data_IF_902127590560
#
_entry.id   IF_902127590560
#
_cell.length_a   1.000
_cell.length_b   1.000
_cell.length_c   1.000
_cell.angle_alpha   90.00
_cell.angle_beta   90.00
_cell.angle_gamma   90.00
#
_symmetry.space_group_name_H-M   'P 1'
#
loop_
_entity.id
_entity.type
_entity.pdbx_description
1 polymer ?
#
# COMPACT_ATOMS: atom_id res chain seq x y z
N UNK A 1 7.87 4.08 -2.70
CA UNK A 1 7.54 3.19 -0.90
C UNK A 1 8.23 2.79 -0.15
N UNK A 2 7.92 1.84 0.58
CA UNK A 2 8.99 0.71 1.60
C UNK A 2 9.04 -0.72 1.21
N UNK A 3 9.97 -0.57 -0.27
CA UNK A 3 10.07 -1.93 -1.09
C UNK A 3 10.76 -2.66 -0.69
N UNK A 4 9.99 -3.93 -0.74
CA UNK A 4 10.63 -4.94 -0.06
C UNK A 4 10.22 -5.77 1.19
N UNK A 5 9.18 -4.94 1.74
CA UNK A 5 8.80 -5.04 3.07
C UNK A 5 7.90 -6.41 3.34
N UNK A 6 7.09 -6.27 2.00
CA UNK A 6 6.12 -7.51 1.66
C UNK A 6 6.90 -8.40 1.61
N UNK A 7 8.07 -8.70 0.72
CA UNK A 7 8.77 -9.63 0.53
C UNK A 7 9.18 -10.18 2.27
N UNK A 8 9.73 -8.99 2.52
CA UNK A 8 10.35 -9.93 3.91
C UNK A 8 9.68 -10.33 5.02
N UNK A 9 8.52 -9.86 5.07
CA UNK A 9 7.07 -10.14 6.12
C UNK A 9 6.60 -11.87 5.68
N UNK A 10 7.00 -12.29 4.22
CA UNK A 10 6.31 -13.35 3.25
C UNK A 10 7.17 -13.80 4.45
N UNK A 11 8.60 -13.76 4.03
CA UNK A 11 9.74 -14.77 4.16
C UNK A 11 9.32 -14.93 5.65
N UNK A 12 9.79 -13.89 6.55
CA UNK A 12 9.63 -14.28 8.17
C UNK A 12 8.35 -15.26 8.64
N UNK A 13 6.63 -15.18 7.75
CA UNK A 13 5.88 -15.69 8.39
C UNK A 13 6.32 -17.28 8.25
N UNK A 14 6.41 -17.73 6.68
CA UNK A 14 6.97 -18.59 6.14
C UNK A 14 7.94 -20.03 6.85
N UNK A 15 8.96 -18.57 7.71
CA UNK A 15 10.00 -19.69 7.93
C UNK A 15 9.61 -20.15 9.32
N UNK A 16 8.34 -19.13 10.07
CA UNK A 16 7.57 -19.41 11.76
C UNK A 16 6.65 -20.01 11.43
N UNK A 17 6.36 -20.78 10.30
CA UNK A 17 5.19 -21.50 10.41
C UNK A 17 3.62 -21.09 10.03
N UNK A 18 3.75 -19.83 10.18
CA UNK A 18 2.77 -18.72 9.58
C UNK A 18 2.29 -18.77 8.32
N UNK A 19 3.00 -19.44 7.43
CA UNK A 19 2.59 -19.58 5.59
C UNK A 19 0.94 -19.53 5.02
N UNK A 20 0.10 -19.55 6.30
CA UNK A 20 -1.17 -19.19 5.91
C UNK A 20 -1.85 -18.30 6.40
N UNK A 21 -1.15 -17.14 6.95
CA UNK A 21 -1.52 -15.83 7.28
C UNK A 21 -1.41 -14.64 6.57
N UNK A 22 -2.40 -14.08 6.02
CA UNK A 22 -2.48 -13.89 4.49
C UNK A 22 -1.85 -11.89 4.74
N UNK A 23 -1.28 -11.42 3.79
CA UNK A 23 -1.25 -10.40 3.42
C UNK A 23 -1.78 -9.16 2.93
N UNK A 24 -2.27 -8.07 3.69
CA UNK A 24 -2.74 -6.45 2.97
C UNK A 24 -1.85 -5.98 2.61
N UNK A 25 -1.62 -5.77 1.68
CA UNK A 25 -0.05 -4.47 1.23
C UNK A 25 -1.28 -3.33 0.88
N UNK A 26 -0.22 -2.34 1.64
CA UNK A 26 -0.97 -0.81 1.86
C UNK A 26 -0.11 0.11 0.39
N UNK A 27 0.07 -1.09 -0.72
CA UNK A 27 0.88 -0.72 -1.74
C UNK A 27 0.25 0.12 -2.50
N UNK A 28 -0.85 0.81 -2.46
CA UNK A 28 -0.89 2.62 -2.81
C UNK A 28 -1.22 3.53 -2.20
N UNK A 29 -0.33 4.10 -1.37
CA UNK A 29 -1.06 4.57 -0.46
C UNK A 29 -0.48 6.37 -0.72
N UNK A 30 -0.91 7.17 -0.93
CA UNK A 30 -1.06 8.81 -1.46
C UNK A 30 -0.65 9.41 -0.41
N UNK A 31 0.20 10.50 -0.64
CA UNK A 31 0.61 11.57 0.20
C UNK A 31 -0.96 12.62 0.02
N UNK A 32 -1.59 12.39 1.20
CA UNK A 32 -2.94 13.55 0.99
C UNK A 32 -3.26 13.97 2.31
N UNK A 33 -3.80 15.14 2.16
CA UNK A 33 -4.42 16.10 3.04
C UNK A 33 -5.78 15.34 3.85
N UNK A 34 -6.67 14.34 3.07
CA UNK A 34 -7.87 13.77 3.65
C UNK A 34 -7.54 13.45 5.29
N UNK A 35 -6.69 13.24 5.34
CA UNK A 35 -6.28 11.99 6.84
C UNK A 35 -5.90 13.09 7.97
N UNK A 36 -5.88 14.47 7.88
CA UNK A 36 -4.94 15.45 8.69
C UNK A 36 -5.92 15.29 10.39
N UNK A 37 -7.32 15.16 10.21
CA UNK A 37 -7.79 14.96 11.54
C UNK A 37 -7.62 14.06 12.15
N UNK A 38 -7.36 12.33 11.43
CA UNK A 38 -7.12 11.23 12.08
C UNK A 38 -6.02 10.83 12.40
N UNK A 39 -4.69 12.19 11.95
CA UNK A 39 -3.17 11.80 12.18
C UNK A 39 -3.15 12.86 13.84
N UNK A 40 -3.93 13.56 13.84
CA UNK A 40 -4.01 14.27 14.91
C UNK A 40 -4.74 13.85 16.02
N UNK A 41 -5.60 13.10 15.83
CA UNK A 41 -6.28 11.64 16.83
C UNK A 41 -5.33 10.73 17.62
N UNK A 42 -4.70 10.58 16.31
CA UNK A 42 -4.03 8.89 16.68
C UNK A 42 -2.00 9.14 16.82
N UNK A 43 -2.23 10.49 17.30
CA UNK A 43 -0.36 11.20 17.37
C UNK A 43 0.16 10.45 16.28
N UNK A 44 -0.04 10.48 15.17
CA UNK A 44 0.92 9.57 14.53
C UNK A 44 1.65 10.96 13.43
N UNK A 45 1.93 11.97 13.88
CA UNK A 45 2.41 12.75 13.12
C UNK A 45 4.01 12.34 13.01
N UNK A 46 4.93 12.72 12.01
CA UNK A 46 6.12 12.09 11.76
C UNK A 46 7.02 12.70 12.95
N UNK A 47 8.23 13.13 13.43
CA UNK A 47 8.69 13.69 14.33
C UNK A 47 10.09 14.33 13.30
N UNK A 48 10.16 14.08 12.55
CA UNK A 48 10.90 14.74 11.38
C UNK A 48 10.11 14.44 9.94
N UNK A 49 10.68 15.52 9.07
CA UNK A 49 9.88 16.14 7.68
C UNK A 49 8.73 15.52 7.05
N UNK A 50 8.49 15.56 6.28
CA UNK A 50 6.65 14.63 6.26
C UNK A 50 6.65 14.00 4.88
N UNK A 51 5.14 12.93 5.21
CA UNK A 51 5.09 11.67 4.60
C UNK A 51 5.25 11.50 3.26
N UNK A 52 5.61 12.77 2.37
CA UNK A 52 5.23 12.61 0.80
C UNK A 52 6.90 12.01 0.43
N UNK A 53 8.17 11.97 1.96
CA UNK A 53 9.19 11.23 1.75
C UNK A 53 9.09 9.44 1.46
N UNK A 54 8.07 9.04 1.64
CA UNK A 54 7.69 7.42 1.44
C UNK A 54 6.23 7.27 0.65
N UNK A 55 5.47 8.27 0.91
CA UNK A 55 4.06 7.86 0.20
C UNK A 55 4.10 9.19 -0.97
N UNK A 56 3.27 7.88 -1.74
CA UNK A 56 2.85 8.19 -3.70
C UNK A 56 2.72 8.96 -3.46
N UNK A 57 3.10 10.41 -4.83
CA UNK A 57 2.41 11.76 -5.46
C UNK A 57 1.44 10.83 -6.21
N UNK A 58 0.15 11.49 -5.76
CA UNK A 58 -1.47 11.34 -6.27
C UNK A 58 -1.15 11.78 -8.03
N UNK A 59 -0.02 12.43 -8.41
CA UNK A 59 -0.25 12.65 -9.84
C UNK A 59 0.61 11.30 -10.54
N UNK A 60 1.22 10.56 -9.47
CA UNK A 60 2.13 9.68 -9.92
C UNK A 60 1.43 8.52 -10.83
N UNK A 61 0.19 8.11 -11.44
CA UNK A 61 -0.19 6.73 -11.30
C UNK A 61 0.30 5.60 -11.78
N UNK A 62 1.89 5.57 -12.37
CA UNK A 62 2.40 4.75 -13.02
C UNK A 62 3.49 4.15 -12.18
N UNK A 63 3.67 4.95 -11.10
CA UNK A 63 4.39 4.40 -9.85
C UNK A 63 3.58 3.31 -8.81
N UNK A 64 2.33 3.84 -8.75
CA UNK A 64 1.26 3.27 -7.94
C UNK A 64 1.10 1.95 -8.98
N UNK A 65 0.84 1.69 -9.68
CA UNK A 65 0.30 0.33 -10.39
C UNK A 65 1.65 -0.80 -10.44
N UNK A 66 2.76 -0.07 -10.78
CA UNK A 66 4.21 -0.43 -10.40
C UNK A 66 4.63 -1.18 -8.76
N UNK A 67 4.42 -0.35 -8.03
CA UNK A 67 4.38 -0.82 -6.52
C UNK A 67 3.05 -1.79 -6.36
N UNK A 68 2.25 -1.81 -6.71
CA UNK A 68 1.31 -2.72 -6.52
C UNK A 68 1.43 -3.66 -7.33
N UNK A 69 2.18 -4.09 -8.61
CA UNK A 69 2.57 -5.41 -9.29
C UNK A 69 3.51 -5.84 -8.31
N UNK A 70 4.43 -5.10 -8.02
CA UNK A 70 5.74 -5.40 -6.91
C UNK A 70 5.33 -6.04 -5.68
N UNK A 71 4.27 -5.60 -4.97
CA UNK A 71 3.72 -5.99 -3.47
C UNK A 71 2.57 -7.35 -4.09
N UNK A 72 2.48 -7.85 -5.16
CA UNK A 72 1.69 -9.04 -5.56
C UNK A 72 3.10 -10.30 -5.53
N UNK A 73 3.83 -9.75 -6.23
CA UNK A 73 5.02 -10.85 -6.72
C UNK A 73 5.92 -10.70 -5.63
N UNK A 74 6.05 -10.36 -4.46
CA UNK A 74 6.33 -10.29 -3.08
C UNK A 74 5.96 -11.02 -2.39
N UNK A 75 4.50 -11.27 -2.73
CA UNK A 75 3.75 -12.79 -2.05
C UNK A 75 2.48 -11.98 -1.05
N UNK A 76 2.20 -10.51 -1.40
CA UNK A 76 1.04 -10.08 -0.82
C UNK A 76 -0.55 -10.74 -1.20
N UNK A 77 -1.49 -10.75 -0.56
CA UNK A 77 -2.28 -12.04 -0.91
C UNK A 77 -3.73 -10.62 -1.36
N UNK A 78 -3.43 -9.67 -0.88
CA UNK A 78 -4.40 -8.56 -0.91
C UNK A 78 -3.60 -7.27 -1.04
N UNK A 79 -3.89 -6.24 -2.18
CA UNK A 79 -3.64 -5.10 -2.19
C UNK A 79 -4.55 -3.98 -1.72
N UNK A 80 -4.11 -2.61 -1.90
CA UNK A 80 -5.19 -1.20 -1.08
C UNK A 80 -4.74 0.08 -1.56
N UNK A 81 -5.61 0.53 -2.21
CA UNK A 81 -5.77 1.93 -2.70
C UNK A 81 -6.07 3.04 -1.65
N UNK A 82 -5.38 3.88 -1.15
CA UNK A 82 -5.62 4.92 -0.31
C UNK A 82 -5.22 5.93 -0.54
N UNK A 83 -5.87 7.36 -0.57
CA UNK A 83 -7.17 7.03 0.23
C UNK A 83 -8.09 7.19 -2.21
N UNK A 84 -9.04 5.82 -1.46
CA UNK A 84 -9.77 5.16 -2.78
C UNK A 84 -10.66 6.61 -3.57
N UNK A 85 -11.11 7.42 -2.82
CA UNK A 85 -12.39 8.39 -3.19
C UNK A 85 -11.74 9.32 -4.50
N UNK A 86 -10.64 9.32 -4.72
CA UNK A 86 -9.58 10.14 -5.55
C UNK A 86 -8.95 9.09 -6.41
N UNK A 87 -8.87 8.30 -6.74
CA UNK A 87 -8.09 7.15 -7.09
C UNK A 87 -8.87 5.72 -7.51
N UNK A 88 -10.35 5.81 -7.93
CA UNK A 88 -11.13 4.87 -8.04
C UNK A 88 -11.07 4.36 -9.58
N UNK A 89 -9.89 4.84 -10.07
CA UNK A 89 -9.41 4.23 -11.30
C UNK A 89 -8.42 3.19 -11.16
N UNK A 90 -7.84 3.56 -10.09
CA UNK A 90 -6.98 2.66 -10.08
C UNK A 90 -7.15 1.39 -9.59
N UNK A 91 -8.47 1.45 -8.75
CA UNK A 91 -9.04 -0.34 -8.08
C UNK A 91 -9.08 -1.37 -9.13
N UNK A 92 -9.37 -0.87 -10.51
CA UNK A 92 -9.35 -1.24 -11.59
C UNK A 92 -8.19 -1.85 -12.31
N UNK A 93 -7.35 -0.74 -12.66
CA UNK A 93 -6.03 -0.78 -13.27
C UNK A 93 -5.10 -2.19 -12.31
N UNK A 94 -5.45 -1.81 -11.51
CA UNK A 94 -4.55 -2.90 -10.62
C UNK A 94 -5.03 -4.29 -10.24
N UNK A 95 -6.39 -4.85 -10.06
CA UNK A 95 -7.22 -5.69 -10.56
C UNK A 95 -6.75 -6.48 -11.84
N UNK A 96 -6.64 -5.77 -12.99
CA UNK A 96 -6.45 -6.49 -14.32
C UNK A 96 -5.05 -6.45 -14.17
N UNK A 97 -4.08 -6.03 -13.71
CA UNK A 97 -2.76 -6.51 -13.79
C UNK A 97 -2.10 -7.74 -12.94
N UNK A 98 -2.83 -7.51 -11.48
CA UNK A 98 -2.48 -8.81 -10.59
C UNK A 98 -3.55 -9.91 -10.51
N UNK A 99 -4.57 -9.49 -10.70
CA UNK A 99 -5.71 -11.02 -10.15
C UNK A 99 -5.74 -10.63 -8.49
N UNK A 100 -5.23 -9.75 -8.37
CA UNK A 100 -5.64 -9.92 -6.27
C UNK A 100 -6.89 -8.97 -6.10
N UNK A 101 -7.31 -9.31 -5.12
CA UNK A 101 -8.15 -8.34 -4.64
C UNK A 101 -7.53 -6.94 -4.06
N UNK A 102 -8.68 -6.11 -4.37
CA UNK A 102 -7.92 -4.67 -4.02
C UNK A 102 -9.21 -3.82 -3.21
N UNK A 103 -8.28 -3.62 -2.14
CA UNK A 103 -9.22 -3.32 -0.82
C UNK A 103 -9.18 -1.50 -1.65
N UNK A 104 -10.14 -0.71 -0.71
CA UNK A 104 -10.47 0.45 -1.49
C UNK A 104 -10.76 1.69 -0.03
N UNK A 105 -9.85 2.44 0.69
CA UNK A 105 -10.04 2.79 1.78
C UNK A 105 -10.27 4.16 1.46
#
# INVERSE_FOLDING_TARGET
MMDGRTLKIREVLDHSNFSMTPIISYSTKFSSNFYGPFRNAAESTPMFGDRKQYQLDYRNKSEAIRASIRCAEEGADMLMVKPAMTSIDLIRDIKDKTNLMVGAY
#
